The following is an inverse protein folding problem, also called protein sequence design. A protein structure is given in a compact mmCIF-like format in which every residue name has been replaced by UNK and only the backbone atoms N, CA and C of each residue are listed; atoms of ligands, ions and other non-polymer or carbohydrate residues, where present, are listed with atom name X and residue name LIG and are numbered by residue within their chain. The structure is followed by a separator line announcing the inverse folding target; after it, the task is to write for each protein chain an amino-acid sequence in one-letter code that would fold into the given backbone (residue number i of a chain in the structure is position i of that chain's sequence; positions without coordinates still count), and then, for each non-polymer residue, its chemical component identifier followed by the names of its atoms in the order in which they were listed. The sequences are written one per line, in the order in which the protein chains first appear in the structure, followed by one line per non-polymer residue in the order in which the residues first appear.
data_IF_842873914468
#
_entry.id   IF_842873914468
#
_cell.length_a   1.000
_cell.length_b   1.000
_cell.length_c   1.000
_cell.angle_alpha   90.00
_cell.angle_beta   90.00
_cell.angle_gamma   90.00
#
_symmetry.space_group_name_H-M   'P 1'
#
loop_
_entity.id
_entity.type
_entity.pdbx_description
1 polymer ?
#
# COMPACT_ATOMS: atom_id res chain seq x y z
N UNK A 1 -43.81 -30.51 32.49
CA UNK A 1 -43.78 -29.03 32.51
C UNK A 1 -43.13 -28.22 31.53
N UNK A 2 -44.16 -27.74 30.82
CA UNK A 2 -45.31 -26.63 31.12
C UNK A 2 -44.19 -25.43 31.05
N UNK A 3 -44.29 -24.37 30.10
CA UNK A 3 -44.61 -23.05 29.92
C UNK A 3 -43.80 -22.11 28.97
N UNK A 4 -44.15 -21.65 28.45
CA UNK A 4 -45.01 -21.46 27.86
C UNK A 4 -45.15 -19.74 26.59
N UNK A 5 -45.42 -19.86 25.45
CA UNK A 5 -45.64 -18.66 24.51
C UNK A 5 -45.98 -17.28 24.64
N UNK A 6 -45.16 -16.84 24.10
CA UNK A 6 -46.35 -15.39 23.71
C UNK A 6 -45.06 -15.06 22.04
N UNK A 7 -46.21 -15.40 21.29
CA UNK A 7 -46.82 -14.55 19.97
C UNK A 7 -46.98 -13.29 20.24
N UNK A 8 -46.69 -12.00 19.18
CA UNK A 8 -47.45 -10.91 19.12
C UNK A 8 -47.08 -10.65 18.02
N UNK A 9 -48.33 -10.41 17.11
CA UNK A 9 -48.53 -9.90 15.86
C UNK A 9 -48.32 -8.70 15.03
N UNK A 10 -47.86 -7.98 14.48
CA UNK A 10 -48.16 -6.73 13.32
C UNK A 10 -48.84 -7.11 12.04
N UNK A 11 -50.11 -6.53 11.77
CA UNK A 11 -50.69 -6.83 10.81
C UNK A 11 -50.19 -6.47 9.57
N UNK A 12 -50.94 -7.00 8.55
CA UNK A 12 -50.93 -6.39 6.96
C UNK A 12 -51.83 -5.43 6.94
N UNK A 13 -51.88 -4.41 6.13
CA UNK A 13 -52.74 -3.72 5.21
C UNK A 13 -52.41 -3.78 4.13
N UNK A 14 -53.16 -3.52 3.14
CA UNK A 14 -53.70 -4.00 1.75
C UNK A 14 -52.85 -2.85 0.80
N UNK A 15 -52.78 -2.97 -0.39
CA UNK A 15 -53.01 -2.29 -1.66
C UNK A 15 -53.99 -1.04 -1.76
N UNK A 16 -54.40 -0.18 -2.29
CA UNK A 16 -54.82 -0.03 -3.34
C UNK A 16 -54.44 1.02 -4.28
N UNK A 17 -54.57 0.58 -6.03
CA UNK A 17 -54.04 0.79 -7.24
C UNK A 17 -54.31 2.05 -7.75
N UNK A 18 -54.26 2.98 -8.17
CA UNK A 18 -54.67 3.93 -8.22
C UNK A 18 -53.32 4.50 -10.02
N UNK A 19 -53.45 4.23 -11.57
CA UNK A 19 -53.14 4.70 -12.17
C UNK A 19 -52.91 5.97 -12.86
N UNK A 20 -52.04 6.33 -13.46
CA UNK A 20 -52.03 7.48 -14.30
C UNK A 20 -52.34 9.03 -14.15
N UNK A 21 -51.21 10.42 -14.54
CA UNK A 21 -50.86 10.99 -15.32
C UNK A 21 -49.65 11.39 -15.60
N UNK A 22 -49.67 11.66 -16.66
CA UNK A 22 -48.31 11.84 -17.39
C UNK A 22 -48.31 13.63 -17.10
N UNK A 23 -47.09 14.01 -16.69
CA UNK A 23 -46.75 15.36 -16.87
C UNK A 23 -45.61 16.01 -16.33
N UNK A 24 -45.09 16.70 -16.90
CA UNK A 24 -43.63 16.87 -16.81
C UNK A 24 -42.99 18.09 -15.74
N UNK A 25 -43.02 17.86 -14.60
CA UNK A 25 -42.71 19.00 -13.43
C UNK A 25 -41.92 18.11 -12.27
N UNK A 26 -41.31 17.11 -13.00
CA UNK A 26 -39.71 16.46 -11.46
C UNK A 26 -38.93 16.27 -11.41
N UNK A 27 -38.46 18.37 -12.23
CA UNK A 27 -36.62 18.51 -11.97
C UNK A 27 -36.83 19.24 -11.03
N UNK A 28 -37.81 19.87 -10.52
CA UNK A 28 -37.66 20.68 -9.28
C UNK A 28 -37.84 20.96 -7.52
N UNK A 29 -38.09 19.30 -7.79
CA UNK A 29 -38.25 19.33 -5.88
C UNK A 29 -36.65 18.74 -5.49
N UNK A 30 -36.28 18.00 -6.53
CA UNK A 30 -34.62 17.50 -6.00
C UNK A 30 -33.35 18.85 -5.40
N UNK A 31 -33.78 19.81 -5.80
CA UNK A 31 -32.86 21.00 -5.15
C UNK A 31 -32.90 21.49 -3.42
N UNK A 32 -34.29 21.35 -3.34
CA UNK A 32 -34.61 22.01 -2.26
C UNK A 32 -34.18 21.26 -0.91
N UNK A 33 -34.45 20.04 -0.95
CA UNK A 33 -34.34 19.31 0.57
C UNK A 33 -32.93 19.28 0.98
N UNK A 34 -31.77 19.44 0.35
CA UNK A 34 -30.46 19.57 0.90
C UNK A 34 -29.92 21.02 1.69
N UNK A 35 -30.66 21.41 1.50
CA UNK A 35 -30.23 22.80 2.40
C UNK A 35 -31.41 23.16 3.28
N UNK A 36 -31.06 22.24 3.98
CA UNK A 36 -31.16 23.28 5.76
C UNK A 36 -30.20 23.10 6.59
N UNK A 37 -29.55 23.75 5.97
CA UNK A 37 -28.41 24.45 6.66
C UNK A 37 -28.85 24.35 8.33
N UNK A 38 -28.77 23.25 9.26
CA UNK A 38 -28.77 23.62 10.84
C UNK A 38 -28.33 25.13 10.94
N UNK A 39 -28.99 25.63 11.74
CA UNK A 39 -29.13 26.98 12.26
C UNK A 39 -27.51 26.55 12.82
N UNK A 40 -26.74 27.31 12.73
CA UNK A 40 -25.09 27.62 13.03
C UNK A 40 -25.87 28.04 14.75
N UNK A 41 -25.36 27.17 15.78
CA UNK A 41 -25.71 27.40 17.68
C UNK A 41 -24.89 28.49 17.15
N UNK A 42 -25.30 29.31 18.45
CA UNK A 42 -24.33 30.81 18.38
C UNK A 42 -23.12 30.08 19.05
N UNK A 43 -22.16 31.18 18.35
CA UNK A 43 -20.56 30.72 18.27
C UNK A 43 -20.21 30.32 19.78
N UNK A 44 -19.64 29.49 20.13
CA UNK A 44 -19.20 29.05 21.56
C UNK A 44 -17.99 29.82 21.26
N UNK A 45 -17.86 30.80 22.65
CA UNK A 45 -16.70 31.41 22.55
C UNK A 45 -15.61 31.12 22.69
N UNK A 46 -15.58 29.87 23.82
CA UNK A 46 -14.23 29.10 23.45
C UNK A 46 -13.62 28.60 21.99
N UNK A 47 -14.67 28.30 21.24
CA UNK A 47 -14.15 27.70 20.02
C UNK A 47 -13.22 28.95 19.08
N UNK A 48 -13.96 30.24 19.55
CA UNK A 48 -12.84 31.15 18.32
C UNK A 48 -11.12 31.14 19.22
N UNK A 49 -11.23 30.42 20.42
CA UNK A 49 -9.73 31.32 21.08
C UNK A 49 -9.13 29.65 20.68
N UNK A 50 -9.91 28.28 20.89
CA UNK A 50 -9.13 27.32 20.72
C UNK A 50 -8.79 27.14 19.10
N UNK A 51 -9.62 27.89 18.10
CA UNK A 51 -9.28 28.04 16.52
C UNK A 51 -7.80 29.12 16.59
N UNK A 52 -7.85 29.97 17.70
CA UNK A 52 -6.43 30.62 17.36
C UNK A 52 -4.94 30.40 17.56
N UNK A 53 -6.06 29.21 18.95
CA UNK A 53 -4.40 28.62 19.73
C UNK A 53 -3.91 27.20 18.54
N UNK A 54 -4.68 27.02 17.98
CA UNK A 54 -4.78 25.78 17.44
C UNK A 54 -3.85 26.72 16.03
N UNK A 55 -4.05 27.10 15.17
CA UNK A 55 -3.51 27.69 14.46
C UNK A 55 -2.07 28.48 14.48
N UNK A 56 -1.44 28.57 15.58
CA UNK A 56 -0.67 29.48 16.43
C UNK A 56 0.83 28.37 16.44
N UNK A 57 0.33 27.46 16.62
CA UNK A 57 0.56 25.80 16.49
C UNK A 57 0.89 25.26 15.49
N UNK A 58 0.23 25.15 14.01
CA UNK A 58 0.09 24.98 12.81
C UNK A 58 -0.51 23.66 12.91
N UNK A 59 -1.80 23.45 13.67
CA UNK A 59 -2.96 22.52 13.49
C UNK A 59 -3.84 23.20 12.78
N UNK A 60 -4.12 24.22 12.70
CA UNK A 60 -5.07 24.66 11.63
C UNK A 60 -4.85 25.59 10.66
N UNK A 61 -4.62 25.20 9.12
CA UNK A 61 -4.60 26.05 8.30
C UNK A 61 -5.57 26.72 7.51
N UNK A 62 -6.00 27.77 7.28
CA UNK A 62 -6.90 28.24 7.14
C UNK A 62 -7.22 28.07 5.86
N UNK A 63 -8.29 27.64 5.30
CA UNK A 63 -8.43 27.03 3.77
C UNK A 63 -7.68 28.91 2.35
N UNK A 64 -8.48 29.44 2.96
CA UNK A 64 -7.47 30.94 2.29
C UNK A 64 -6.41 31.63 2.24
N UNK A 65 -5.59 30.70 3.03
CA UNK A 65 -4.08 31.22 3.24
C UNK A 65 -3.53 29.76 2.70
N UNK A 66 -3.38 29.19 2.19
CA UNK A 66 -2.76 28.06 2.19
C UNK A 66 -2.96 28.62 0.10
N UNK A 67 -1.32 28.22 -0.24
CA UNK A 67 -1.15 28.42 -1.76
C UNK A 67 -2.18 27.21 -2.24
N UNK A 68 -3.00 28.01 -3.03
CA UNK A 68 -3.76 26.86 -4.35
C UNK A 68 -2.60 26.40 -5.54
N UNK A 69 -1.86 25.90 -4.95
CA UNK A 69 -1.24 25.29 -6.35
C UNK A 69 -2.85 24.13 -7.33
N UNK A 70 -2.78 24.68 -8.57
CA UNK A 70 -3.60 23.68 -9.35
C UNK A 70 -3.16 22.25 -9.68
N UNK A 71 -3.62 21.11 -9.38
CA UNK A 71 -3.12 19.69 -9.11
C UNK A 71 -2.89 19.15 -10.53
N UNK A 72 -1.88 18.86 -10.54
CA UNK A 72 -0.90 18.48 -12.08
C UNK A 72 -2.34 17.34 -11.79
N UNK A 73 -2.46 17.39 -13.81
CA UNK A 73 -3.44 16.18 -14.37
C UNK A 73 -2.10 15.11 -14.93
N UNK A 74 -2.74 14.50 -14.42
CA UNK A 74 -2.23 12.79 -13.96
C UNK A 74 -3.42 11.53 -14.80
N UNK A 75 -2.81 11.16 -16.34
CA UNK A 75 -3.64 10.06 -16.91
C UNK A 75 -3.28 8.73 -15.71
N UNK A 76 -4.31 8.23 -15.56
CA UNK A 76 -4.32 6.78 -14.97
C UNK A 76 -4.08 5.64 -15.58
N UNK A 77 -3.52 4.72 -15.04
CA UNK A 77 -3.26 3.25 -15.81
C UNK A 77 -4.59 2.73 -16.77
N UNK A 78 -4.26 2.40 -17.45
CA UNK A 78 -5.17 2.03 -18.43
C UNK A 78 -6.19 0.41 -17.99
N UNK A 79 -5.90 0.31 -16.93
CA UNK A 79 -6.60 -1.21 -16.10
C UNK A 79 -5.77 -0.62 -14.71
N UNK A 80 -6.62 -1.24 -13.95
CA UNK A 80 -6.28 -1.70 -12.19
C UNK A 80 -4.96 -2.11 -12.13
N UNK A 81 -3.68 -1.23 -11.61
CA UNK A 81 -2.98 -1.79 -11.13
C UNK A 81 -1.59 -1.35 -11.94
N UNK A 82 -2.28 -0.63 -13.28
CA UNK A 82 -1.08 -0.31 -14.97
C UNK A 82 -0.11 1.43 -13.78
N UNK A 83 0.40 1.52 -14.71
CA UNK A 83 1.34 2.90 -14.33
C UNK A 83 0.51 3.69 -14.89
N UNK A 84 0.51 4.96 -14.06
CA UNK A 84 -0.39 6.02 -14.53
C UNK A 84 0.88 6.86 -14.99
N UNK A 85 0.97 8.13 -15.95
CA UNK A 85 1.54 8.44 -17.26
C UNK A 85 2.85 9.39 -16.28
N UNK A 86 2.75 9.82 -14.82
CA UNK A 86 3.87 10.40 -14.14
C UNK A 86 5.25 8.90 -13.46
N UNK A 87 4.55 8.14 -13.62
CA UNK A 87 5.26 6.48 -13.25
C UNK A 87 6.35 6.36 -13.94
N UNK A 88 7.41 5.86 -13.30
CA UNK A 88 8.68 4.83 -14.32
C UNK A 88 8.38 3.47 -14.19
N UNK A 89 8.10 2.61 -14.92
CA UNK A 89 8.13 1.37 -15.06
C UNK A 89 9.31 0.82 -15.44
N UNK A 90 9.90 -0.08 -13.96
CA UNK A 90 10.59 -0.62 -14.09
C UNK A 90 10.96 -1.86 -14.47
N UNK A 91 9.44 -2.48 -14.70
CA UNK A 91 9.57 -3.91 -15.41
C UNK A 91 8.26 -3.73 -16.22
N UNK A 92 8.09 -4.15 -17.67
CA UNK A 92 6.77 -4.41 -18.13
C UNK A 92 6.91 -5.74 -18.85
N UNK A 93 7.66 -6.59 -18.48
CA UNK A 93 7.76 -8.11 -18.91
C UNK A 93 8.17 -8.40 -19.76
N UNK A 94 9.46 -7.49 -20.58
CA UNK A 94 10.19 -7.46 -21.88
C UNK A 94 11.77 -8.20 -21.71
N UNK A 95 12.29 -7.51 -20.37
CA UNK A 95 13.82 -7.90 -20.18
C UNK A 95 14.16 -7.08 -18.89
N UNK A 96 15.25 -7.23 -18.18
CA UNK A 96 16.03 -6.57 -17.43
C UNK A 96 16.93 -5.77 -17.66
N UNK A 97 16.66 -4.94 -18.51
CA UNK A 97 17.81 -3.73 -18.68
C UNK A 97 18.15 -2.78 -17.64
N UNK A 98 16.85 -2.59 -16.63
CA UNK A 98 16.49 -1.38 -16.20
C UNK A 98 17.05 -2.24 -14.49
N UNK A 99 17.35 -3.26 -14.17
CA UNK A 99 18.19 -4.50 -13.15
C UNK A 99 19.50 -4.27 -13.46
N UNK A 100 20.06 -4.37 -12.06
CA UNK A 100 22.09 -5.15 -11.85
C UNK A 100 21.55 -5.84 -10.60
N UNK A 101 22.74 -6.74 -10.99
CA UNK A 101 22.81 -7.55 -10.02
C UNK A 101 24.15 -7.34 -9.09
N UNK A 102 22.95 -7.60 -7.35
CA UNK A 102 24.35 -7.27 -6.28
C UNK A 102 25.28 -8.21 -6.18
N UNK A 103 25.36 -9.05 -7.51
CA UNK A 103 26.04 -9.94 -6.62
C UNK A 103 27.34 -9.84 -7.58
N UNK A 104 27.51 -9.46 -8.93
CA UNK A 104 28.33 -9.17 -10.18
C UNK A 104 28.34 -7.66 -10.39
N UNK A 105 27.40 -6.68 -10.06
CA UNK A 105 27.43 -5.63 -10.27
C UNK A 105 27.47 -5.25 -11.99
N UNK A 106 26.84 -6.37 -11.91
CA UNK A 106 26.70 -6.14 -13.87
C UNK A 106 25.10 -6.85 -14.19
N UNK A 107 24.65 -7.07 -15.45
CA UNK A 107 23.25 -7.17 -15.81
C UNK A 107 22.71 -8.08 -14.77
N UNK A 108 21.24 -8.58 -14.51
CA UNK A 108 20.74 -9.07 -13.69
C UNK A 108 20.39 -10.48 -14.48
N UNK A 109 20.16 -11.70 -13.82
CA UNK A 109 20.42 -12.90 -14.55
C UNK A 109 19.07 -13.60 -14.24
N UNK A 110 18.06 -12.99 -13.31
CA UNK A 110 17.13 -13.79 -13.46
C UNK A 110 16.34 -13.98 -15.07
N UNK A 111 15.41 -15.07 -14.52
CA UNK A 111 14.47 -15.51 -16.27
C UNK A 111 13.95 -14.77 -16.46
N UNK A 112 13.76 -14.07 -18.00
CA UNK A 112 12.26 -13.58 -18.37
C UNK A 112 11.74 -14.24 -19.32
N UNK A 113 10.25 -14.65 -18.89
CA UNK A 113 9.30 -15.37 -20.03
C UNK A 113 7.67 -14.94 -19.43
N UNK A 114 6.94 -15.02 -20.49
CA UNK A 114 5.50 -14.69 -20.15
C UNK A 114 4.82 -13.52 -19.80
N UNK A 115 6.05 -12.46 -19.60
CA UNK A 115 5.79 -10.82 -19.55
C UNK A 115 5.96 -10.92 -18.01
N UNK A 116 6.87 -11.94 -17.30
CA UNK A 116 7.24 -12.32 -15.65
C UNK A 116 8.62 -11.99 -15.99
N UNK A 117 9.36 -11.80 -14.38
CA UNK A 117 10.59 -12.15 -14.33
C UNK A 117 10.65 -13.45 -13.04
N UNK A 118 11.51 -13.98 -13.15
CA UNK A 118 11.60 -14.93 -12.17
C UNK A 118 12.86 -15.49 -11.30
N UNK A 119 12.74 -15.63 -9.54
CA UNK A 119 13.98 -15.60 -9.71
C UNK A 119 14.91 -16.82 -9.98
N UNK A 120 16.20 -16.66 -10.30
CA UNK A 120 17.32 -17.49 -10.65
C UNK A 120 17.81 -18.30 -9.35
N UNK A 121 17.80 -19.06 -8.70
CA UNK A 121 18.05 -19.31 -7.30
C UNK A 121 20.04 -19.53 -7.50
N UNK A 122 20.41 -18.78 -6.82
CA UNK A 122 21.98 -18.39 -6.49
C UNK A 122 22.01 -17.25 -7.42
N UNK A 123 21.56 -16.56 -8.43
CA UNK A 123 22.19 -15.54 -9.06
C UNK A 123 22.44 -13.81 -7.89
N UNK A 124 22.11 -14.35 -6.79
CA UNK A 124 21.47 -13.20 -6.16
C UNK A 124 20.30 -11.90 -6.26
N UNK A 125 20.80 -11.28 -5.20
CA UNK A 125 19.41 -10.05 -5.68
C UNK A 125 20.01 -8.95 -6.38
N UNK A 126 18.75 -8.27 -7.10
CA UNK A 126 18.42 -7.68 -7.79
C UNK A 126 18.20 -6.50 -7.78
N UNK A 127 18.84 -5.56 -8.33
CA UNK A 127 18.71 -3.92 -7.96
C UNK A 127 17.69 -2.89 -8.79
N UNK A 128 16.75 -1.68 -9.06
CA UNK A 128 16.52 -1.09 -10.14
C UNK A 128 17.88 -0.21 -10.56
N UNK A 129 17.80 -0.15 -11.61
CA UNK A 129 18.76 1.17 -12.02
C UNK A 129 18.21 2.53 -11.78
N UNK A 130 17.08 2.30 -11.80
CA UNK A 130 16.42 3.72 -11.04
C UNK A 130 16.05 3.99 -9.67
N UNK A 131 16.52 5.32 -8.94
CA UNK A 131 16.88 5.55 -7.67
C UNK A 131 15.48 6.48 -7.31
N UNK A 132 14.83 6.01 -6.54
CA UNK A 132 14.05 7.11 -5.91
C UNK A 132 13.52 7.32 -4.34
N UNK A 133 13.39 8.29 -3.55
CA UNK A 133 13.40 8.32 -2.62
C UNK A 133 11.82 8.24 -1.85
N UNK A 134 11.41 9.25 -1.18
CA UNK A 134 9.69 9.48 -1.32
C UNK A 134 8.98 8.60 -2.33
N UNK A 135 7.61 7.86 -2.64
CA UNK A 135 7.39 7.07 -3.77
C UNK A 135 5.92 6.44 -3.03
N UNK A 136 4.75 6.25 -4.43
CA UNK A 136 3.92 5.19 -4.47
C UNK A 136 4.68 4.02 -5.61
N UNK A 137 4.77 2.85 -4.83
CA UNK A 137 4.71 1.71 -5.88
C UNK A 137 4.00 1.04 -6.19
N UNK A 138 3.81 0.22 -6.94
CA UNK A 138 3.09 -0.79 -7.35
C UNK A 138 4.14 -1.87 -7.96
N UNK A 139 3.63 -3.01 -7.41
CA UNK A 139 4.79 -4.66 -7.19
C UNK A 139 3.58 -5.77 -7.32
N UNK A 140 3.58 -6.52 -8.61
CA UNK A 140 3.01 -7.99 -8.97
C UNK A 140 3.59 -9.30 -8.61
N UNK A 141 3.52 -9.91 -7.74
CA UNK A 141 4.19 -11.46 -7.25
C UNK A 141 3.59 -12.52 -6.94
N UNK A 142 4.30 -13.13 -7.35
CA UNK A 142 3.67 -14.78 -6.83
C UNK A 142 4.34 -15.76 -6.24
N UNK A 143 4.01 -16.39 -5.60
CA UNK A 143 4.93 -17.64 -5.43
C UNK A 143 4.87 -18.79 -6.10
N UNK A 144 6.03 -19.92 -6.30
CA UNK A 144 5.65 -20.97 -7.10
C UNK A 144 4.32 -21.62 -6.29
N UNK A 145 3.28 -22.17 -7.69
CA UNK A 145 2.35 -22.58 -7.24
C UNK A 145 2.52 -24.42 -6.41
N UNK A 146 3.21 -25.25 -7.03
CA UNK A 146 4.01 -26.29 -6.21
C UNK A 146 4.65 -25.94 -5.24
N UNK A 147 3.88 -26.01 -3.95
CA UNK A 147 4.55 -25.66 -2.62
C UNK A 147 5.45 -26.54 -1.90
N UNK A 148 6.39 -26.15 -1.62
CA UNK A 148 7.73 -26.94 -1.26
C UNK A 148 8.22 -26.33 0.34
N UNK A 149 8.44 -26.72 1.47
CA UNK A 149 8.82 -26.02 2.39
C UNK A 149 7.45 -25.77 3.44
N UNK A 150 7.87 -25.43 4.84
CA UNK A 150 6.96 -24.25 5.60
C UNK A 150 7.54 -23.42 6.09
N UNK A 151 6.93 -22.30 6.52
CA UNK A 151 7.33 -21.55 7.21
C UNK A 151 7.94 -20.38 6.50
N UNK A 152 9.18 -20.02 6.89
CA UNK A 152 9.81 -18.89 6.16
C UNK A 152 10.92 -19.53 4.79
N UNK A 153 11.11 -20.98 4.61
CA UNK A 153 11.36 -21.49 3.70
C UNK A 153 10.59 -21.79 2.79
N UNK A 154 8.95 -21.25 2.64
CA UNK A 154 8.01 -21.25 1.60
C UNK A 154 7.94 -20.36 0.86
N UNK A 155 8.39 -20.33 -0.55
CA UNK A 155 7.69 -19.35 -1.62
C UNK A 155 8.50 -17.84 -1.19
N UNK A 156 9.46 -17.71 -0.59
CA UNK A 156 10.33 -16.34 0.01
C UNK A 156 11.07 -15.76 -0.99
N UNK A 157 10.66 -14.67 -0.39
CA UNK A 157 11.16 -13.44 -1.13
C UNK A 157 11.47 -12.21 -0.34
N UNK A 158 11.60 -10.85 -0.92
CA UNK A 158 11.94 -9.61 -0.19
C UNK A 158 11.85 -8.75 -1.20
N UNK A 159 11.04 -7.61 -0.99
CA UNK A 159 11.03 -6.31 -1.69
C UNK A 159 11.44 -4.94 -1.27
N UNK A 160 13.10 -4.88 -1.30
CA UNK A 160 13.43 -3.64 -0.11
C UNK A 160 13.12 -2.20 -0.42
N UNK A 161 12.59 -1.19 -0.52
CA UNK A 161 12.78 -0.03 -0.55
C UNK A 161 13.89 0.29 -0.43
N UNK A 162 14.44 1.44 -0.89
CA UNK A 162 16.25 1.84 -0.70
C UNK A 162 16.86 0.74 -0.75
N UNK A 163 16.72 -0.50 -0.88
CA UNK A 163 17.75 -1.56 -1.02
C UNK A 163 17.51 -2.17 0.48
N UNK A 164 17.50 -1.28 1.41
CA UNK A 164 17.50 -1.69 2.77
C UNK A 164 15.90 -2.28 4.18
N UNK A 165 14.75 -1.36 3.53
CA UNK A 165 13.40 -1.59 4.08
C UNK A 165 12.89 -2.66 3.19
N UNK A 166 12.74 -3.82 4.11
CA UNK A 166 11.57 -4.77 3.49
C UNK A 166 10.18 -4.94 3.55
N UNK A 167 9.57 -5.05 2.66
CA UNK A 167 8.29 -5.45 2.67
C UNK A 167 8.33 -6.98 2.42
N UNK A 168 7.62 -7.88 3.33
CA UNK A 168 8.49 -9.30 2.97
C UNK A 168 7.35 -9.64 1.71
N UNK A 169 7.56 -10.77 1.31
CA UNK A 169 7.51 -11.73 -0.03
C UNK A 169 7.49 -12.72 0.99
N UNK A 170 5.65 -13.91 0.84
CA UNK A 170 6.18 -15.02 1.07
C UNK A 170 4.86 -15.94 0.95
N UNK A 171 4.76 -17.02 1.05
CA UNK A 171 3.77 -17.85 0.50
C UNK A 171 3.16 -18.07 2.44
N UNK A 172 2.24 -16.81 2.46
CA UNK A 172 1.67 -16.74 3.70
C UNK A 172 0.13 -17.14 3.46
N UNK A 173 0.07 -18.08 2.38
CA UNK A 173 -1.70 -18.85 2.42
C UNK A 173 -1.42 -20.05 3.37
N UNK A 174 -2.26 -20.23 4.56
CA UNK A 174 -2.33 -21.32 5.43
C UNK A 174 -0.87 -22.08 5.80
N UNK A 175 -0.03 -21.30 5.98
CA UNK A 175 1.88 -21.14 6.16
C UNK A 175 2.06 -20.55 7.87
N UNK A 176 2.27 -20.98 8.90
CA UNK A 176 2.09 -20.81 9.97
C UNK A 176 3.80 -20.38 9.94
N UNK A 177 3.71 -19.58 10.35
CA UNK A 177 5.58 -18.60 10.51
C UNK A 177 5.29 -17.65 11.99
N UNK A 178 6.04 -16.78 12.03
CA UNK A 178 6.07 -15.93 13.07
C UNK A 178 5.86 -14.37 12.62
N UNK A 179 4.77 -13.93 13.06
CA UNK A 179 3.96 -13.02 12.95
C UNK A 179 4.96 -11.72 12.06
N UNK A 180 5.80 -11.10 12.10
CA UNK A 180 6.53 -9.90 11.34
C UNK A 180 7.53 -10.65 10.48
N UNK A 181 7.34 -11.68 10.09
CA UNK A 181 7.79 -12.93 8.76
C UNK A 181 6.81 -12.98 7.75
N UNK A 182 5.08 -13.06 7.99
CA UNK A 182 4.26 -13.00 6.88
C UNK A 182 4.32 -11.76 6.00
N UNK A 183 3.63 -12.45 4.54
CA UNK A 183 3.74 -11.37 3.48
C UNK A 183 2.81 -10.31 4.03
N UNK A 184 3.79 -9.25 3.07
CA UNK A 184 3.37 -7.39 3.25
C UNK A 184 3.67 -7.16 5.38
N UNK A 185 4.43 -7.89 5.98
CA UNK A 185 5.49 -7.11 7.08
C UNK A 185 6.34 -6.12 6.39
N UNK A 186 6.59 -4.87 7.68
CA UNK A 186 7.81 -4.65 7.83
C UNK A 186 8.39 -5.70 8.44
N UNK A 187 9.53 -6.73 7.78
CA UNK A 187 10.27 -7.39 8.09
C UNK A 187 11.03 -7.90 9.72
N UNK A 188 10.51 -8.67 10.47
CA UNK A 188 11.15 -8.38 12.04
C UNK A 188 10.72 -7.17 12.36
N UNK A 189 9.80 -5.98 12.14
CA UNK A 189 9.70 -4.99 12.98
C UNK A 189 8.28 -4.86 13.10
N UNK A 190 7.33 -5.44 11.91
CA UNK A 190 5.32 -5.13 12.35
C UNK A 190 5.08 -6.32 11.37
N UNK A 191 4.38 -6.92 11.77
CA UNK A 191 3.56 -7.46 11.44
C UNK A 191 2.17 -7.23 10.48
N UNK A 192 1.89 -7.78 9.94
CA UNK A 192 0.54 -7.08 8.66
C UNK A 192 -0.65 -7.07 9.72
N UNK A 193 -1.49 -6.34 9.34
CA UNK A 193 -2.54 -6.32 10.32
C UNK A 193 -3.36 -7.30 9.93
N UNK A 194 -3.98 -7.74 9.03
CA UNK A 194 -4.32 -9.27 8.43
C UNK A 194 -3.38 -9.82 7.06
N UNK A 195 -3.95 -11.25 7.26
CA UNK A 195 -3.13 -12.02 6.14
C UNK A 195 -4.65 -11.81 5.23
N UNK A 196 -4.68 -11.27 3.53
CA UNK A 196 -4.91 -11.57 2.65
C UNK A 196 -4.86 -11.84 1.33
N UNK A 197 -3.40 -12.87 1.19
CA UNK A 197 -2.45 -13.41 0.64
C UNK A 197 -3.39 -14.84 -0.39
N UNK A 198 -3.56 -14.82 -1.23
CA UNK A 198 -4.11 -15.55 -2.19
C UNK A 198 -3.08 -16.57 -1.89
N UNK A 199 -4.01 -18.36 -2.64
CA UNK A 199 -3.25 -19.51 -3.06
C UNK A 199 -2.19 -19.05 -3.53
N UNK A 200 -0.86 -20.40 -3.35
CA UNK A 200 0.34 -20.30 -4.37
C UNK A 200 0.39 -20.44 -5.67
N UNK A 201 0.78 -19.40 -6.44
CA UNK A 201 0.72 -19.59 -8.28
C UNK A 201 -0.12 -18.83 -8.33
N UNK A 202 -1.21 -17.98 -7.86
CA UNK A 202 -1.99 -16.37 -7.55
C UNK A 202 -1.05 -15.26 -7.46
N UNK A 203 -1.01 -14.87 -8.60
CA UNK A 203 -0.96 -13.26 -8.86
C UNK A 203 -1.10 -12.26 -7.35
N UNK A 204 -0.36 -11.92 -6.27
CA UNK A 204 -0.36 -10.67 -5.53
C UNK A 204 -0.13 -9.75 -5.98
N UNK A 205 -1.01 -8.51 -5.61
CA UNK A 205 -0.48 -6.98 -5.42
C UNK A 205 -0.24 -6.19 -4.35
N UNK A 206 1.15 -5.36 -4.79
CA UNK A 206 1.44 -4.28 -3.15
C UNK A 206 1.14 -3.54 -3.87
N UNK A 207 0.58 -2.36 -3.41
CA UNK A 207 0.54 -0.99 -3.14
C UNK A 207 1.22 -0.37 -1.89
N UNK A 208 2.03 0.19 -2.36
CA UNK A 208 2.91 0.73 -1.22
C UNK A 208 3.30 2.05 -1.19
N UNK A 209 2.80 3.28 -0.61
CA UNK A 209 3.63 4.13 -0.13
C UNK A 209 4.45 4.19 1.17
N UNK A 210 5.76 4.90 0.73
CA UNK A 210 6.90 5.30 1.40
C UNK A 210 7.22 6.64 1.45
N UNK A 211 7.77 6.87 2.82
CA UNK A 211 8.21 8.40 3.11
C UNK A 211 9.80 8.09 3.69
N UNK A 212 11.04 8.24 2.85
CA UNK A 212 11.94 7.88 2.79
C UNK A 212 12.57 8.47 4.46
N UNK A 213 13.16 7.90 5.19
CA UNK A 213 14.44 8.53 6.33
C UNK A 213 14.84 9.74 5.99
N UNK A 214 15.13 10.50 7.17
CA UNK A 214 15.86 11.86 6.79
C UNK A 214 17.09 11.62 8.08
N UNK A 215 18.16 11.88 7.52
CA UNK A 215 19.30 11.93 8.66
C UNK A 215 19.99 13.53 8.29
N UNK A 216 21.02 13.76 9.63
CA UNK A 216 21.82 14.95 9.85
C UNK A 216 22.92 14.57 9.50
N UNK A 217 23.93 15.81 9.58
CA UNK A 217 25.28 15.47 8.98
C UNK A 217 26.49 14.41 9.89
N UNK A 218 25.48 14.20 10.86
CA UNK A 218 26.61 13.44 11.62
C UNK A 218 25.93 11.93 11.70
N UNK A 219 24.68 11.75 10.53
CA UNK A 219 24.47 10.18 10.23
C UNK A 219 23.46 9.73 10.94
N UNK A 220 23.13 10.77 12.02
CA UNK A 220 21.54 10.45 13.10
C UNK A 220 20.23 10.30 12.33
N UNK A 221 19.61 9.18 12.56
CA UNK A 221 18.52 9.77 11.99
C UNK A 221 17.58 10.76 12.75
N UNK A 222 16.92 11.76 11.60
CA UNK A 222 16.22 12.89 12.49
C UNK A 222 14.67 13.10 11.97
N UNK A 223 14.14 11.85 10.82
CA UNK A 223 13.33 11.33 10.86
C UNK A 223 13.33 10.29 10.50
N UNK A 224 12.53 9.24 11.09
CA UNK A 224 12.06 8.05 10.33
C UNK A 224 11.39 7.83 9.58
N UNK A 225 11.67 6.59 8.47
CA UNK A 225 10.75 6.17 7.19
C UNK A 225 9.76 5.94 7.55
N UNK A 226 8.57 6.07 7.00
CA UNK A 226 7.25 5.25 7.10
C UNK A 226 7.19 5.14 5.75
N UNK A 227 6.04 3.73 6.27
CA UNK A 227 5.14 3.08 4.98
C UNK A 227 3.59 2.47 5.53
N UNK A 228 2.99 2.82 4.18
CA UNK A 228 1.80 2.09 3.89
C UNK A 228 1.77 0.99 2.87
N UNK A 229 1.12 -0.03 3.03
CA UNK A 229 1.05 -1.37 2.42
C UNK A 229 -0.28 -1.94 2.16
N UNK A 230 -0.58 -2.01 0.90
CA UNK A 230 -1.85 -2.76 0.38
C UNK A 230 -1.19 -3.81 0.00
N UNK A 231 -1.75 -5.11 0.19
CA UNK A 231 -1.67 -6.33 -0.66
C UNK A 231 -3.64 -7.27 -0.49
N UNK A 232 -2.88 -6.64 -2.16
CA UNK A 232 -4.62 -7.32 -2.50
C UNK A 232 -5.66 -6.40 -2.25
N UNK A 233 -4.90 -5.32 -2.55
CA UNK A 233 -5.84 -4.15 -2.32
C UNK A 233 -6.75 -3.96 -0.65
N UNK A 234 -6.08 -4.67 0.43
CA UNK A 234 -6.37 -4.62 1.72
C UNK A 234 -5.53 -4.08 2.69
N UNK A 235 -5.54 -3.22 3.64
CA UNK A 235 -4.57 -2.54 4.15
C UNK A 235 -3.73 -3.36 4.99
N UNK A 236 -2.25 -3.86 4.64
CA UNK A 236 -1.71 -4.49 5.71
C UNK A 236 -0.54 -3.79 6.59
N UNK A 237 -0.20 -2.56 6.35
CA UNK A 237 0.62 -1.59 7.03
C UNK A 237 0.02 -0.28 6.67
N UNK A 238 -0.78 1.07 8.26
CA UNK A 238 -1.24 1.98 7.89
C UNK A 238 -0.16 2.96 8.60
N UNK A 239 0.95 3.58 7.91
CA UNK A 239 1.81 4.63 7.75
C UNK A 239 2.52 4.44 8.71
N UNK A 240 2.67 3.15 9.50
CA UNK A 240 4.12 2.78 10.19
C UNK A 240 5.06 3.14 10.02
N UNK A 241 6.22 3.18 11.28
CA UNK A 241 7.09 3.73 11.43
C UNK A 241 8.33 2.85 11.47
N UNK A 242 9.40 2.75 10.52
CA UNK A 242 10.14 1.85 10.18
C UNK A 242 11.36 2.44 11.15
N UNK A 243 11.66 1.25 11.61
CA UNK A 243 13.02 1.38 13.00
C UNK A 243 14.29 1.58 12.33
N UNK A 244 14.80 1.20 11.04
CA UNK A 244 16.15 1.10 10.77
C UNK A 244 16.22 0.11 9.18
N UNK A 245 17.46 -0.86 9.63
CA UNK A 245 17.74 -1.23 8.50
C UNK A 245 17.09 -2.77 8.39
N UNK A 246 16.61 -3.55 7.49
CA UNK A 246 16.04 -4.55 7.98
C UNK A 246 17.38 -5.69 8.17
N UNK A 247 17.31 -6.62 9.02
CA UNK A 247 18.20 -7.49 9.67
C UNK A 247 17.35 -9.00 10.52
N UNK A 248 17.87 -9.61 9.19
CA UNK A 248 17.54 -10.93 9.90
C UNK A 248 17.53 -11.89 11.55
N UNK A 249 19.12 -11.44 12.07
CA UNK A 249 19.57 -11.47 13.57
C UNK A 249 19.90 -10.74 14.47
N UNK A 250 19.29 -9.60 14.10
CA UNK A 250 19.18 -8.32 15.28
C UNK A 250 18.08 -7.72 15.09
N UNK A 251 17.68 -6.61 15.72
CA UNK A 251 17.10 -5.17 16.02
C UNK A 251 17.43 -4.23 15.08
N UNK A 252 16.40 -3.91 14.92
CA UNK A 252 16.65 -2.65 13.15
C UNK A 252 17.43 -1.51 14.03
N UNK A 253 17.89 -0.75 13.01
CA UNK A 253 18.75 0.92 13.42
C UNK A 253 19.31 0.86 12.05
N UNK A 254 18.92 2.03 11.85
CA UNK A 254 19.76 3.34 11.21
C UNK A 254 20.83 2.76 10.67
N UNK A 255 21.44 2.73 9.44
CA UNK A 255 22.78 3.09 8.85
C UNK A 255 22.44 4.19 7.42
N UNK A 256 22.99 5.45 7.92
CA UNK A 256 23.07 6.34 7.21
C UNK A 256 23.35 6.15 5.84
N UNK A 257 22.40 7.13 5.00
CA UNK A 257 22.86 6.41 3.28
C UNK A 257 22.19 7.76 2.69
N UNK A 258 21.99 8.07 1.50
CA UNK A 258 22.04 8.92 0.41
C UNK A 258 20.29 9.31 0.41
N UNK A 259 19.30 9.96 -0.08
CA UNK A 259 18.13 10.55 0.36
C UNK A 259 16.87 9.54 -1.09
N UNK A 260 17.99 8.54 -1.53
CA UNK A 260 17.48 8.01 -3.04
C UNK A 260 18.20 6.50 -3.24
N UNK A 261 17.56 5.46 -3.53
CA UNK A 261 18.65 4.40 -4.05
C UNK A 261 16.98 3.32 -4.95
N UNK A 262 18.20 2.38 -5.00
CA UNK A 262 17.21 1.65 -6.33
C UNK A 262 16.14 0.45 -5.33
N UNK A 263 14.58 -0.20 -6.25
CA UNK A 263 14.22 -1.36 -4.92
C UNK A 263 15.02 -2.23 -5.31
N UNK A 264 15.37 -3.06 -4.44
CA UNK A 264 16.04 -4.87 -4.41
C UNK A 264 15.03 -5.40 -3.72
N UNK A 265 15.26 -6.41 -5.17
CA UNK A 265 14.24 -7.76 -5.21
C UNK A 265 15.15 -9.28 -4.62
N UNK A 266 14.91 -9.63 -3.75
CA UNK A 266 15.72 -10.82 -3.11
C UNK A 266 15.77 -11.76 -3.86
N UNK A 267 17.06 -12.89 -3.99
CA UNK A 267 17.14 -14.24 -4.29
C UNK A 267 17.10 -15.25 -2.76
N UNK A 268 15.84 -15.22 -2.34
CA UNK A 268 15.91 -15.92 -1.46
C UNK A 268 15.97 -17.92 -1.50
N UNK A 269 16.14 -17.80 -2.81
CA UNK A 269 16.48 -19.34 -3.22
C UNK A 269 15.07 -20.37 -4.20
N UNK A 270 13.81 -19.23 -3.65
CA UNK A 270 12.43 -19.67 -4.19
C UNK A 270 12.02 -19.33 -5.25
N UNK A 271 11.14 -19.94 -6.47
CA UNK A 271 11.08 -19.29 -7.81
C UNK A 271 10.27 -18.32 -7.88
N UNK A 272 10.32 -17.26 -6.89
CA UNK A 272 8.98 -16.35 -6.95
C UNK A 272 9.11 -15.63 -8.67
N UNK A 273 8.08 -14.89 -8.75
CA UNK A 273 7.54 -14.40 -9.85
C UNK A 273 7.56 -13.34 -9.86
N UNK A 274 8.01 -12.16 -10.58
CA UNK A 274 7.40 -10.74 -10.14
C UNK A 274 7.03 -10.07 -12.37
N UNK A 275 5.77 -9.30 -11.70
CA UNK A 275 6.07 -8.80 -12.59
C UNK A 275 5.13 -7.14 -12.65
N UNK A 276 4.81 -6.41 -13.72
CA UNK A 276 3.87 -5.23 -13.59
C UNK A 276 4.66 -4.34 -12.48
N UNK A 277 5.94 -3.73 -12.90
CA UNK A 277 6.77 -2.90 -11.51
C UNK A 277 7.14 -1.82 -11.46
N UNK A 278 6.36 -0.72 -10.77
CA UNK A 278 6.53 1.02 -11.11
C UNK A 278 6.83 1.30 -9.86
N UNK A 279 7.33 2.83 -10.25
CA UNK A 279 7.73 3.05 -9.05
C UNK A 279 7.20 5.10 -9.66
N UNK A 280 6.32 5.75 -8.98
CA UNK A 280 5.96 7.08 -8.91
C UNK A 280 6.90 8.36 -7.47
N UNK A 281 7.46 9.10 -8.45
CA UNK A 281 8.19 9.92 -6.91
C UNK A 281 6.76 10.88 -6.53
N UNK A 282 7.15 10.77 -5.13
CA UNK A 282 6.13 11.96 -4.46
C UNK A 282 7.18 13.04 -4.05
#
# INVERSE_FOLDING_TARGET
MLFDLKLARYRTVLMISGALLVGAAGSWFYSAAQQRRQPAGPPNPDYARIYQEAKKVGLVVPAFESPATEPAVITPGATVGAAPSDAVVLFDGKDLSQWTSLRTAGPAEWDVQDGYMQVKRGKGDIVSNYEFGNAQLHVEWATPEVVKGEGQGRGNSGIFLLERYEVQVLDSFQNKTYFHGQAGSVYKQHPPLVNPTRKPGEWQAYDIIFTAPEFDAKGMAVKNGRVTVLLNGVLVQNDVEIHGNTWHDRSPYYIAHGPKAGLKLQDHGDPVRFRNIWVRPL
#
